data_IF_765449869905
#
_entry.id   IF_765449869905
#
_cell.length_a   1.000
_cell.length_b   1.000
_cell.length_c   1.000
_cell.angle_alpha   90.00
_cell.angle_beta   90.00
_cell.angle_gamma   90.00
#
_symmetry.space_group_name_H-M   'P 1'
#
loop_
_entity.id
_entity.type
_entity.pdbx_description
1 polymer ?
#
# COMPACT_ATOMS: atom_id res chain seq x y z
N UNK A 1 -24.00 2.43 6.42
CA UNK A 1 -23.52 3.34 5.79
C UNK A 1 -23.68 2.72 4.05
N UNK A 2 -24.31 3.17 3.20
CA UNK A 2 -23.64 2.86 1.70
C UNK A 2 -22.52 2.97 0.89
N UNK A 3 -21.73 2.15 -0.25
CA UNK A 3 -20.47 2.70 -0.42
C UNK A 3 -20.40 3.62 -1.02
N UNK A 4 -21.44 4.34 -1.49
CA UNK A 4 -21.08 5.66 -2.08
C UNK A 4 -20.11 6.73 -1.43
N UNK A 5 -20.83 6.49 -0.23
CA UNK A 5 -20.69 7.81 1.13
C UNK A 5 -18.95 7.35 1.38
N UNK A 6 -18.41 6.28 0.88
CA UNK A 6 -16.98 5.92 1.52
C UNK A 6 -16.18 6.49 0.36
N UNK A 7 -16.39 6.13 -0.71
CA UNK A 7 -16.03 6.58 -1.97
C UNK A 7 -15.42 8.09 -2.06
N UNK A 8 -14.38 8.61 -1.88
CA UNK A 8 -13.28 9.88 -1.63
C UNK A 8 -13.29 10.14 -3.65
N UNK A 9 -12.61 9.52 -4.21
CA UNK A 9 -12.61 9.70 -5.70
C UNK A 9 -12.28 8.21 -6.44
N UNK A 10 -12.47 8.82 -7.57
CA UNK A 10 -12.35 7.55 -8.32
C UNK A 10 -11.29 8.04 -9.79
N UNK A 11 -10.25 7.11 -10.34
CA UNK A 11 -9.08 7.31 -11.62
C UNK A 11 -10.10 6.84 -12.42
N UNK A 12 -9.09 6.35 -13.43
CA UNK A 12 -9.39 5.41 -14.86
C UNK A 12 -9.72 3.90 -14.53
N UNK A 13 -8.44 3.56 -13.85
CA UNK A 13 -8.54 2.19 -13.07
C UNK A 13 -8.62 1.85 -11.38
N UNK A 14 -8.58 2.87 -10.88
CA UNK A 14 -8.62 2.61 -9.72
C UNK A 14 -9.57 3.53 -8.47
N UNK A 15 -10.29 3.00 -7.19
CA UNK A 15 -11.03 3.88 -6.41
C UNK A 15 -10.02 4.17 -5.47
N UNK A 16 -10.50 5.80 -5.19
CA UNK A 16 -9.79 6.16 -3.28
C UNK A 16 -11.34 6.06 -2.42
N UNK A 17 -10.81 5.36 -1.34
CA UNK A 17 -12.03 5.25 -0.26
C UNK A 17 -11.54 5.05 0.93
N UNK A 18 -12.81 5.38 1.75
CA UNK A 18 -12.57 5.02 3.69
C UNK A 18 -12.89 3.62 3.64
N UNK A 19 -12.14 3.01 4.53
CA UNK A 19 -12.16 1.58 4.71
C UNK A 19 -13.99 1.42 5.58
N UNK A 20 -14.42 0.57 6.15
CA UNK A 20 -15.66 0.12 6.54
C UNK A 20 -14.95 0.24 7.82
N UNK A 21 -13.74 0.06 8.31
CA UNK A 21 -13.08 -0.26 9.54
C UNK A 21 -11.88 0.62 9.55
N UNK A 22 -12.02 1.89 9.13
CA UNK A 22 -10.46 2.73 9.52
C UNK A 22 -9.77 2.79 10.72
N UNK A 23 -8.39 2.13 10.78
CA UNK A 23 -7.33 1.77 12.00
C UNK A 23 -7.23 3.47 12.85
N UNK A 24 -7.08 4.57 11.91
CA UNK A 24 -7.04 5.52 11.90
C UNK A 24 -7.70 6.57 10.87
N UNK A 25 -7.23 8.11 11.28
CA UNK A 25 -8.13 8.92 10.58
C UNK A 25 -6.93 8.98 8.64
N UNK A 26 -5.78 8.72 9.17
CA UNK A 26 -5.10 8.83 7.84
C UNK A 26 -5.18 7.56 7.31
N UNK A 27 -6.10 6.06 7.56
CA UNK A 27 -6.11 5.19 6.92
C UNK A 27 -7.24 4.95 5.39
N UNK A 28 -6.42 4.90 4.11
CA UNK A 28 -6.74 4.96 2.92
C UNK A 28 -6.99 4.09 2.36
N UNK A 29 -7.77 3.51 1.32
CA UNK A 29 -7.88 2.50 0.61
C UNK A 29 -7.41 2.95 -0.98
N UNK A 30 -6.56 2.39 -1.66
CA UNK A 30 -6.68 2.32 -2.70
C UNK A 30 -6.61 1.10 -3.59
N UNK A 31 -8.16 0.56 -4.26
CA UNK A 31 -8.44 -0.57 -4.66
C UNK A 31 -8.69 -0.48 -5.66
N UNK A 32 -8.65 -1.61 -6.73
CA UNK A 32 -8.82 -1.49 -7.97
C UNK A 32 -10.33 -1.61 -8.60
N UNK A 33 -11.22 -1.13 -9.29
CA UNK A 33 -12.80 -0.40 -9.68
C UNK A 33 -12.89 -1.65 -10.36
N UNK A 34 -12.38 -2.68 -10.93
CA UNK A 34 -12.98 -4.22 -11.78
C UNK A 34 -11.79 -4.92 -11.35
N UNK A 35 -12.65 -6.44 -10.97
CA UNK A 35 -11.26 -7.59 -10.78
C UNK A 35 -10.84 -7.71 -12.24
N UNK A 36 -11.01 -7.26 -13.22
CA UNK A 36 -10.96 -7.72 -14.90
C UNK A 36 -9.62 -6.86 -15.66
N UNK A 37 -9.96 -6.02 -14.96
CA UNK A 37 -8.06 -5.03 -15.61
C UNK A 37 -7.41 -5.69 -14.75
N UNK A 38 -6.23 -5.75 -16.14
CA UNK A 38 -4.90 -6.36 -15.66
C UNK A 38 -4.00 -5.39 -14.98
N UNK A 39 -3.23 -5.25 -14.38
CA UNK A 39 -2.11 -4.99 -13.74
C UNK A 39 -0.73 -4.71 -14.86
N UNK A 40 -1.33 -3.74 -15.99
CA UNK A 40 -0.13 -3.15 -16.94
C UNK A 40 0.26 -2.15 -16.73
N UNK A 41 0.71 -1.47 -17.48
CA UNK A 41 1.71 -0.27 -17.84
C UNK A 41 0.42 0.89 -17.16
N UNK A 42 -0.83 0.99 -18.16
CA UNK A 42 -1.97 1.87 -17.92
C UNK A 42 -2.53 1.62 -16.36
N UNK A 43 -2.53 0.88 -15.68
CA UNK A 43 -2.91 0.64 -14.50
C UNK A 43 -2.22 0.90 -13.11
N UNK A 44 -0.83 0.43 -14.19
CA UNK A 44 0.34 0.56 -12.71
C UNK A 44 0.52 2.42 -12.63
N UNK A 45 0.30 2.99 -13.75
CA UNK A 45 0.53 4.37 -14.20
C UNK A 45 -0.78 5.39 -13.51
N UNK A 46 -1.53 4.83 -13.51
CA UNK A 46 -2.61 5.27 -12.69
C UNK A 46 -2.67 5.04 -10.95
N UNK A 47 -2.45 3.54 -10.87
CA UNK A 47 -1.89 3.70 -9.29
C UNK A 47 -1.09 4.26 -8.72
N UNK A 48 0.16 4.49 -9.40
CA UNK A 48 0.55 5.51 -8.44
C UNK A 48 0.78 6.99 -8.61
N UNK A 49 -0.21 7.40 -9.77
CA UNK A 49 -1.29 8.77 -10.08
C UNK A 49 -1.78 8.60 -9.03
N UNK A 50 -2.91 7.82 -7.97
CA UNK A 50 -3.54 7.82 -7.39
C UNK A 50 -2.94 7.45 -6.27
N UNK A 51 -2.00 7.19 -5.63
CA UNK A 51 -1.49 6.98 -4.39
C UNK A 51 -0.76 8.73 -4.07
N UNK A 52 0.08 8.89 -5.60
CA UNK A 52 0.52 10.76 -5.30
C UNK A 52 -0.62 11.00 -4.28
N UNK A 53 -1.68 11.32 -5.42
CA UNK A 53 -2.68 12.32 -5.14
C UNK A 53 -3.36 11.86 -3.97
N UNK A 54 -3.13 10.82 -3.63
CA UNK A 54 -3.41 10.56 -2.02
C UNK A 54 -3.20 10.96 -0.62
N UNK A 55 -1.26 11.10 -1.21
CA UNK A 55 -0.30 11.26 0.02
C UNK A 55 -0.46 12.80 -0.07
N UNK A 56 -0.84 13.67 -1.12
CA UNK A 56 -0.72 15.10 -1.10
C UNK A 56 -2.37 15.48 -0.09
N UNK A 57 -2.88 15.00 -0.58
CA UNK A 57 -4.63 15.21 -0.14
C UNK A 57 -3.97 14.78 1.52
N UNK A 58 -3.39 13.94 1.97
CA UNK A 58 -3.76 13.64 3.27
C UNK A 58 -2.67 14.47 4.31
N UNK A 59 -1.40 15.10 2.93
CA UNK A 59 -0.47 16.04 3.82
C UNK A 59 -1.32 17.12 3.89
N UNK A 60 -2.12 17.65 3.14
CA UNK A 60 -3.15 18.92 3.07
C UNK A 60 -3.77 19.11 4.31
N UNK A 61 -4.71 17.98 4.36
CA UNK A 61 -5.62 17.63 5.21
C UNK A 61 -5.29 17.53 6.58
N UNK A 62 -4.35 16.52 7.23
CA UNK A 62 -3.80 16.14 8.14
C UNK A 62 -2.48 16.24 8.58
N UNK A 63 -1.84 17.09 7.60
CA UNK A 63 -0.39 17.40 7.86
C UNK A 63 0.60 15.90 7.58
N UNK A 64 0.16 15.06 7.26
CA UNK A 64 0.92 13.65 7.16
C UNK A 64 1.95 14.06 6.67
N UNK A 65 2.96 13.35 7.35
CA UNK A 65 4.64 13.62 6.67
C UNK A 65 5.04 12.31 6.36
N UNK A 66 4.92 11.03 6.94
CA UNK A 66 5.29 9.69 6.77
C UNK A 66 3.71 8.53 5.98
N UNK A 67 4.19 7.82 5.42
CA UNK A 67 3.43 6.63 4.55
C UNK A 67 3.49 5.32 4.89
N UNK A 68 2.76 4.26 4.75
CA UNK A 68 3.03 3.15 4.51
C UNK A 68 1.99 2.41 3.72
N UNK A 69 2.24 1.53 2.99
CA UNK A 69 1.32 0.79 2.04
C UNK A 69 1.07 -0.82 2.70
N UNK A 70 0.00 -1.28 3.13
CA UNK A 70 -0.08 -2.96 3.14
C UNK A 70 -1.07 -3.30 2.32
N UNK A 71 -0.70 -4.63 1.81
CA UNK A 71 -1.66 -5.38 0.58
C UNK A 71 -1.63 -6.84 0.87
N UNK A 72 -2.38 -7.58 0.67
CA UNK A 72 -2.67 -9.20 0.45
C UNK A 72 -1.88 -9.43 -0.73
N UNK A 73 -1.31 -10.32 -1.00
CA UNK A 73 -0.40 -11.14 -2.91
C UNK A 73 -1.27 -12.55 -2.42
N UNK A 74 -1.95 -13.03 -3.18
CA UNK A 74 -2.43 -14.76 -3.55
C UNK A 74 -2.86 -15.26 -2.11
N UNK A 75 -3.17 -14.37 -1.44
CA UNK A 75 -3.42 -14.93 0.55
C UNK A 75 -5.01 -13.57 0.64
N UNK A 76 -5.96 -14.79 1.21
CA UNK A 76 -7.00 -13.89 1.60
C UNK A 76 -6.84 -14.67 2.63
N UNK A 77 -7.08 -13.68 4.21
CA UNK A 77 -7.25 -14.06 5.27
C UNK A 77 -8.90 -14.63 5.55
N UNK A 78 -8.62 -15.90 5.85
CA UNK A 78 -9.99 -16.14 6.36
C UNK A 78 -10.33 -15.94 8.18
N UNK A 79 -11.37 -15.45 8.22
CA UNK A 79 -11.78 -14.34 9.35
C UNK A 79 -11.13 -13.48 9.92
N UNK A 80 -10.95 -12.84 11.15
CA UNK A 80 -10.06 -12.56 12.06
C UNK A 80 -8.68 -12.09 11.73
N UNK A 81 -8.20 -12.19 10.40
CA UNK A 81 -6.79 -12.31 10.42
C UNK A 81 -5.99 -11.28 11.34
N UNK A 82 -5.22 -12.20 12.60
CA UNK A 82 -3.98 -11.53 13.54
C UNK A 82 -3.23 -10.55 12.59
N UNK A 83 -3.38 -9.16 12.97
CA UNK A 83 -2.73 -7.81 12.46
C UNK A 83 -2.99 -7.48 11.31
N UNK A 84 -3.92 -7.77 10.53
CA UNK A 84 -4.00 -7.07 9.05
C UNK A 84 -5.67 -6.29 9.01
N UNK A 85 -5.50 -5.27 8.17
CA UNK A 85 -6.66 -4.84 8.02
C UNK A 85 -7.60 -5.59 7.18
N UNK A 86 -9.10 -5.49 7.59
CA UNK A 86 -10.25 -6.93 7.01
C UNK A 86 -10.31 -6.76 5.65
N UNK A 87 -10.38 -7.69 4.65
CA UNK A 87 -10.68 -7.41 3.88
C UNK A 87 -11.75 -7.27 2.88
N UNK A 88 -12.41 -6.52 2.35
CA UNK A 88 -13.24 -6.09 2.49
C UNK A 88 -13.90 -6.20 0.48
N UNK A 89 -13.28 -6.34 -0.12
CA UNK A 89 -13.95 -6.87 -1.57
C UNK A 89 -12.52 -7.83 -1.94
N UNK A 90 -13.30 -8.60 -3.03
CA UNK A 90 -12.22 -9.65 -3.90
C UNK A 90 -11.32 -9.11 -4.71
N UNK A 91 -11.39 -7.77 -4.98
CA UNK A 91 -10.59 -6.96 -5.81
C UNK A 91 -8.86 -6.73 -4.96
N UNK A 92 -7.80 -6.38 -6.26
CA UNK A 92 -6.80 -6.19 -5.35
C UNK A 92 -6.80 -4.54 -4.06
N UNK A 93 -6.66 -4.78 -2.90
CA UNK A 93 -6.45 -3.36 -2.48
C UNK A 93 -5.58 -2.98 -1.57
N UNK A 94 -4.89 -1.69 -1.90
CA UNK A 94 -3.87 -1.22 -1.13
C UNK A 94 -4.57 -0.55 0.19
N UNK A 95 -3.85 -0.96 1.54
CA UNK A 95 -4.14 0.08 2.19
C UNK A 95 -3.17 1.46 2.48
N UNK A 96 -3.40 2.62 2.61
CA UNK A 96 -2.66 3.80 2.80
C UNK A 96 -2.50 4.20 4.16
N UNK A 97 -1.52 4.16 4.65
CA UNK A 97 -1.49 4.67 5.95
C UNK A 97 -0.65 5.93 6.05
N UNK A 98 -1.29 7.43 6.41
CA UNK A 98 -0.93 8.68 6.16
C UNK A 98 -0.59 9.09 8.25
N UNK A 99 0.69 9.55 8.59
CA UNK A 99 1.14 9.57 9.98
C UNK A 99 1.29 11.13 9.51
N UNK A 100 1.29 11.15 10.72
CA UNK A 100 1.90 12.81 10.93
C UNK A 100 1.75 12.84 12.97
N UNK A 101 3.10 14.15 12.96
CA UNK A 101 2.97 14.74 14.37
C UNK A 101 2.07 15.01 14.74
N UNK A 102 1.43 14.17 16.50
CA UNK A 102 0.01 14.52 17.42
C UNK A 102 -0.88 13.59 17.03
N UNK A 103 -1.04 12.42 16.33
CA UNK A 103 -1.95 11.79 15.89
C UNK A 103 -1.50 11.14 17.68
N UNK A 104 -3.38 11.09 18.05
CA UNK A 104 -3.40 10.00 19.07
C UNK A 104 -3.50 8.92 19.22
N UNK A 105 -3.79 7.97 17.75
CA UNK A 105 -3.76 6.20 17.24
C UNK A 105 -2.85 6.22 16.51
N UNK A 106 -1.62 5.74 16.10
CA UNK A 106 -0.89 4.99 15.29
C UNK A 106 -1.38 3.85 14.67
N UNK A 107 -1.30 3.48 13.69
CA UNK A 107 -1.79 2.29 12.53
C UNK A 107 -0.72 1.29 13.57
N UNK A 108 0.28 1.39 13.83
CA UNK A 108 1.03 -0.12 14.58
C UNK A 108 0.54 -0.32 15.57
N UNK A 109 -0.17 0.43 16.81
CA UNK A 109 -0.82 0.57 17.59
C UNK A 109 -2.12 -0.44 17.65
N UNK A 110 -2.38 -0.05 16.45
CA UNK A 110 -3.54 -0.59 16.05
C UNK A 110 -3.71 -2.31 15.95
N UNK A 111 -2.85 -2.45 14.90
CA UNK A 111 -2.25 -3.43 14.10
C UNK A 111 -1.46 -4.63 14.94
N UNK A 112 -0.86 -3.94 16.40
CA UNK A 112 -0.71 -4.70 17.29
C UNK A 112 -1.41 -5.76 18.29
N UNK A 113 -2.83 -4.75 18.03
CA UNK A 113 -4.05 -5.86 18.48
C UNK A 113 -4.88 -6.76 17.75
N UNK A 114 -5.50 -7.76 18.33
CA UNK A 114 -6.75 -8.98 17.71
C UNK A 114 -7.12 -7.72 17.03
N UNK A 115 -7.63 -7.91 16.33
CA UNK A 115 -8.68 -7.41 14.88
C UNK A 115 -10.60 -6.52 16.03
N UNK A 116 -10.68 -7.88 16.95
CA UNK A 116 -11.71 -7.30 17.47
C UNK A 116 -11.86 -6.41 19.18
N UNK A 117 -10.21 -6.17 19.08
CA UNK A 117 -10.05 -4.99 20.15
C UNK A 117 -9.32 -4.00 19.75
N UNK A 118 -9.52 -3.48 18.81
CA UNK A 118 -8.93 -1.93 17.85
C UNK A 118 -10.24 -1.45 18.07
N UNK A 119 -9.93 -0.53 18.04
CA UNK A 119 -10.33 0.49 18.53
C UNK A 119 -10.83 1.34 17.06
N UNK A 120 -11.89 1.09 16.07
CA UNK A 120 -12.00 2.15 14.54
C UNK A 120 -12.05 3.69 15.36
N UNK A 121 -11.88 4.43 14.14
CA UNK A 121 -12.41 5.96 14.40
C UNK A 121 -13.51 5.93 14.35
N UNK A 122 -14.14 6.69 14.90
CA UNK A 122 -15.59 6.89 15.52
C UNK A 122 -15.76 7.51 13.91
N UNK A 123 -17.07 7.49 13.25
CA UNK A 123 -17.51 7.76 11.86
C UNK A 123 -18.04 9.00 11.96
N UNK A 124 -18.45 10.05 13.02
CA UNK A 124 -18.41 11.23 12.93
C UNK A 124 -17.38 12.18 13.03
N UNK A 125 -16.72 11.63 13.60
CA UNK A 125 -14.93 12.08 13.24
C UNK A 125 -14.29 12.36 12.03
N UNK A 126 -14.99 11.49 11.38
CA UNK A 126 -14.17 11.44 9.82
C UNK A 126 -15.18 12.08 8.50
N UNK A 127 -16.00 12.49 9.26
CA UNK A 127 -17.34 13.02 7.95
C UNK A 127 -16.49 14.33 7.37
N UNK A 128 -16.34 15.02 8.94
CA UNK A 128 -15.10 16.74 8.44
C UNK A 128 -13.99 16.01 7.50
N UNK A 129 -13.63 15.26 7.74
CA UNK A 129 -12.75 14.83 7.08
C UNK A 129 -12.28 14.19 6.13
N UNK A 130 -13.13 13.32 5.86
CA UNK A 130 -13.36 13.24 4.22
C UNK A 130 -14.27 13.70 3.38
N UNK A 131 -14.93 14.83 4.06
CA UNK A 131 -15.27 15.82 2.88
C UNK A 131 -14.32 17.02 2.27
N UNK A 132 -13.32 17.26 3.64
CA UNK A 132 -11.68 17.74 2.89
C UNK A 132 -10.78 17.04 1.99
N UNK A 133 -10.87 15.75 2.22
CA UNK A 133 -10.16 14.58 1.35
C UNK A 133 -10.41 14.85 0.11
N UNK A 134 -11.87 15.22 -0.22
CA UNK A 134 -12.03 14.64 -1.14
C UNK A 134 -12.61 16.33 -2.04
N UNK A 135 -12.53 17.30 -1.42
CA UNK A 135 -12.12 18.36 -1.38
C UNK A 135 -10.91 18.24 -2.12
N UNK A 136 -9.44 18.07 -1.29
CA UNK A 136 -8.35 17.99 -1.55
C UNK A 136 -8.20 17.33 -2.88
N UNK A 137 -8.53 16.33 -3.35
CA UNK A 137 -8.53 14.98 -4.16
C UNK A 137 -9.10 16.03 -5.74
N UNK A 138 -10.00 16.88 -5.37
CA UNK A 138 -10.81 17.47 -6.62
C UNK A 138 -9.92 18.36 -7.23
N UNK A 139 -9.42 19.54 -6.15
CA UNK A 139 -8.49 20.54 -6.61
C UNK A 139 -7.23 20.22 -7.08
N UNK A 140 -6.56 18.78 -6.54
CA UNK A 140 -5.42 18.44 -7.16
C UNK A 140 -5.61 17.24 -8.06
N UNK A 141 -6.77 17.61 -8.65
CA UNK A 141 -7.13 16.73 -10.82
C UNK A 141 -6.19 17.24 -11.52
N UNK A 142 -5.11 16.29 -12.38
CA UNK A 142 -4.29 17.14 -12.82
C UNK A 142 -5.09 17.81 -14.25
N UNK A 143 -4.58 18.94 -14.42
CA UNK A 143 -4.56 19.44 -15.34
C UNK A 143 -3.79 18.22 -16.47
N UNK A 144 -4.20 17.41 -17.37
CA UNK A 144 -3.26 16.07 -17.85
C UNK A 144 -1.47 16.56 -18.18
N UNK A 145 -1.29 16.12 -17.15
CA UNK A 145 0.49 16.43 -17.38
C UNK A 145 0.60 14.70 -17.00
N UNK A 146 0.76 14.22 -18.19
CA UNK A 146 1.32 13.06 -19.17
C UNK A 146 3.04 13.34 -18.27
N UNK A 147 3.08 13.11 -17.10
CA UNK A 147 4.74 12.25 -17.08
C UNK A 147 4.93 11.50 -17.94
N UNK A 148 5.55 11.69 -19.07
CA UNK A 148 6.27 11.17 -20.10
C UNK A 148 7.42 10.91 -19.52
N UNK A 149 7.21 9.64 -18.33
CA UNK A 149 9.17 9.27 -18.16
C UNK A 149 9.81 9.08 -19.74
N UNK A 150 11.23 8.72 -19.80
CA UNK A 150 11.67 8.50 -20.52
C UNK A 150 11.03 7.12 -21.61
N UNK A 151 10.68 7.45 -22.91
CA UNK A 151 10.29 6.33 -23.86
C UNK A 151 10.81 5.25 -23.95
N UNK A 152 10.82 4.15 -23.24
CA UNK A 152 11.56 2.77 -23.00
C UNK A 152 11.70 2.56 -25.20
N UNK A 153 12.55 3.12 -25.67
CA UNK A 153 12.96 2.77 -26.76
C UNK A 153 12.60 1.40 -26.92
N UNK A 154 12.20 1.26 -28.53
CA UNK A 154 11.86 0.27 -28.98
C UNK A 154 12.65 -1.08 -28.36
N UNK A 155 11.92 -2.40 -28.21
CA UNK A 155 12.14 -3.68 -28.62
C UNK A 155 13.13 -3.90 -27.57
N UNK A 156 12.81 -4.56 -26.28
CA UNK A 156 13.25 -5.62 -25.61
C UNK A 156 12.37 -7.04 -25.36
N UNK A 157 12.25 -8.13 -25.05
CA UNK A 157 11.27 -8.79 -24.76
C UNK A 157 10.76 -8.82 -23.67
N UNK A 158 9.85 -9.14 -23.54
CA UNK A 158 9.48 -8.67 -21.98
C UNK A 158 10.05 -9.67 -20.88
N UNK A 159 10.59 -10.33 -20.64
CA UNK A 159 10.99 -11.28 -19.77
C UNK A 159 12.51 -10.95 -18.79
N UNK A 160 13.55 -9.85 -19.79
CA UNK A 160 14.38 -10.29 -18.94
C UNK A 160 14.69 -8.75 -19.14
N UNK A 161 14.43 -7.43 -18.82
CA UNK A 161 14.48 -6.67 -18.63
C UNK A 161 13.91 -6.08 -17.80
N UNK A 162 12.39 -6.69 -17.19
CA UNK A 162 12.16 -6.32 -15.72
C UNK A 162 12.94 -7.23 -14.55
N UNK A 163 13.40 -7.94 -14.63
CA UNK A 163 14.47 -8.62 -13.84
C UNK A 163 15.57 -7.74 -13.00
N UNK A 164 16.39 -6.85 -14.15
CA UNK A 164 17.27 -6.15 -14.05
C UNK A 164 16.68 -4.71 -12.95
N UNK A 165 15.12 -4.01 -12.60
CA UNK A 165 14.59 -2.94 -12.39
C UNK A 165 14.87 -3.18 -10.71
N UNK A 166 14.59 -4.56 -10.29
CA UNK A 166 14.29 -4.72 -8.91
C UNK A 166 15.61 -5.60 -8.51
N UNK A 167 15.13 -5.67 -7.02
CA UNK A 167 16.28 -7.26 -6.38
C UNK A 167 15.24 -7.65 -5.40
N UNK A 168 15.25 -8.59 -5.55
CA UNK A 168 14.70 -9.67 -4.29
C UNK A 168 16.09 -10.37 -3.35
N UNK A 169 15.60 -10.46 -1.81
CA UNK A 169 16.75 -11.20 -1.11
C UNK A 169 15.44 -11.81 0.31
N UNK A 170 16.14 -12.43 0.57
CA UNK A 170 15.41 -13.13 1.77
C UNK A 170 16.09 -12.32 3.12
N UNK A 171 15.35 -11.96 3.77
CA UNK A 171 15.62 -11.01 4.79
C UNK A 171 15.63 -12.14 6.39
N UNK A 172 14.74 -13.01 6.47
CA UNK A 172 14.93 -14.17 7.35
C UNK A 172 13.79 -15.28 6.93
N UNK A 173 13.58 -16.07 7.63
CA UNK A 173 12.58 -17.48 7.67
C UNK A 173 11.13 -16.74 7.10
N UNK A 174 10.58 -16.93 5.78
CA UNK A 174 9.34 -16.66 5.16
C UNK A 174 9.38 -15.10 4.78
N UNK A 175 10.76 -14.33 4.86
CA UNK A 175 10.52 -12.71 5.19
C UNK A 175 11.50 -12.28 3.46
N UNK A 176 11.13 -12.15 2.71
CA UNK A 176 11.69 -11.42 1.81
C UNK A 176 11.61 -10.33 1.21
N UNK A 177 12.44 -9.73 0.72
CA UNK A 177 12.32 -7.77 0.79
C UNK A 177 12.77 -7.36 -1.08
N UNK A 178 11.97 -6.84 -1.56
CA UNK A 178 11.64 -6.36 -2.92
C UNK A 178 12.26 -4.54 -3.05
N UNK A 179 13.00 -4.63 -3.80
CA UNK A 179 13.53 -3.08 -3.12
C UNK A 179 13.58 -2.40 -5.24
N UNK A 180 13.76 -1.58 -5.49
CA UNK A 180 14.31 -1.10 -6.82
C UNK A 180 16.15 -1.40 -6.98
N UNK A 181 16.42 -1.52 -7.75
CA UNK A 181 17.92 -1.22 -8.25
C UNK A 181 18.32 0.07 -7.84
N UNK A 182 17.79 0.78 -8.43
CA UNK A 182 17.51 2.35 -8.21
C UNK A 182 17.71 2.82 -6.49
N UNK A 183 17.80 3.70 -6.28
CA UNK A 183 17.97 4.16 -5.00
C UNK A 183 17.03 5.19 -5.24
N UNK A 184 15.81 5.03 -4.95
CA UNK A 184 14.59 5.38 -4.59
C UNK A 184 14.26 5.95 -2.82
N UNK A 185 13.33 6.75 -2.61
CA UNK A 185 13.31 6.55 -0.61
C UNK A 185 11.61 6.27 -0.50
N UNK A 186 11.16 6.88 -1.66
CA UNK A 186 9.26 6.63 -1.69
C UNK A 186 8.69 6.42 -3.08
N UNK A 187 7.65 6.03 -2.76
CA UNK A 187 6.41 5.59 -3.97
C UNK A 187 6.30 6.39 -5.08
N UNK A 188 6.76 8.11 -4.71
CA UNK A 188 7.10 8.78 -5.37
C UNK A 188 8.00 9.08 -6.74
N UNK A 189 8.77 8.25 -6.58
CA UNK A 189 10.21 8.58 -7.38
C UNK A 189 10.37 7.02 -8.51
N UNK A 190 9.11 6.28 -8.29
CA UNK A 190 9.36 4.49 -9.12
C UNK A 190 8.72 5.24 -9.80
N UNK A 191 8.76 4.44 -11.09
CA UNK A 191 8.50 4.16 -12.26
C UNK A 191 7.26 3.25 -12.28
N UNK A 192 6.28 3.45 -13.57
CA UNK A 192 5.38 2.13 -13.45
C UNK A 192 6.27 0.71 -14.11
N UNK A 193 6.82 0.87 -14.72
CA UNK A 193 7.92 -0.09 -15.30
C UNK A 193 8.62 -1.01 -13.87
N UNK A 194 9.04 -0.06 -12.61
CA UNK A 194 9.67 -0.38 -11.77
C UNK A 194 8.66 -0.90 -11.20
N UNK A 195 7.29 -0.67 -10.71
CA UNK A 195 6.08 -0.87 -10.14
C UNK A 195 5.82 -2.66 -10.51
N UNK A 196 5.83 -2.65 -12.18
CA UNK A 196 5.57 -3.34 -12.70
C UNK A 196 6.39 -4.77 -12.13
N UNK A 197 7.76 -4.07 -12.58
CA UNK A 197 8.57 -5.38 -12.01
C UNK A 197 8.72 -5.77 -10.83
N UNK A 198 8.31 -5.03 -9.65
CA UNK A 198 8.34 -4.99 -8.39
C UNK A 198 7.27 -6.04 -7.68
N UNK A 199 5.99 -5.89 -8.85
CA UNK A 199 4.73 -7.17 -8.80
C UNK A 199 5.12 -8.51 -9.43
N UNK A 200 6.05 -8.09 -10.49
CA UNK A 200 6.67 -9.63 -11.07
C UNK A 200 7.28 -10.52 -10.53
N UNK A 201 8.01 -9.98 -9.46
CA UNK A 201 9.29 -10.22 -8.39
C UNK A 201 8.62 -10.81 -7.13
N UNK A 202 7.04 -9.87 -6.91
CA UNK A 202 6.18 -10.95 -5.53
C UNK A 202 5.86 -12.42 -6.53
N UNK A 203 5.37 -12.13 -7.52
CA UNK A 203 4.32 -12.83 -8.04
C UNK A 203 5.33 -14.46 -8.06
N UNK A 204 6.81 -14.25 -8.40
CA UNK A 204 7.79 -15.42 -9.00
C UNK A 204 8.26 -15.96 -7.37
N UNK A 205 7.74 -15.54 -6.33
CA UNK A 205 7.97 -15.90 -5.02
C UNK A 205 7.62 -17.36 -4.91
N UNK A 206 8.49 -18.56 -4.28
CA UNK A 206 8.10 -19.43 -4.18
C UNK A 206 6.96 -19.38 -3.25
N UNK A 207 5.96 -20.83 -3.13
CA UNK A 207 4.75 -20.85 -2.24
C UNK A 207 5.13 -22.24 -1.63
N UNK A 208 6.11 -22.14 -1.41
CA UNK A 208 7.45 -23.33 -0.41
C UNK A 208 6.67 -23.44 0.90
N UNK A 209 6.38 -24.71 2.14
CA UNK A 209 6.56 -25.31 3.19
C UNK A 209 5.13 -24.78 3.83
N UNK A 210 4.41 -24.85 2.99
CA UNK A 210 2.64 -24.63 3.52
C UNK A 210 2.30 -23.00 3.15
N UNK A 211 3.29 -22.41 2.43
CA UNK A 211 2.70 -21.03 2.39
C UNK A 211 1.82 -20.77 1.33
N UNK A 212 0.60 -20.17 0.90
CA UNK A 212 -0.64 -19.65 0.65
C UNK A 212 -1.03 -18.71 -0.32
N UNK A 213 0.16 -17.24 0.28
CA UNK A 213 0.51 -16.08 -0.12
C UNK A 213 1.05 -15.39 1.16
N UNK A 214 1.19 -14.20 0.66
CA UNK A 214 1.94 -12.79 1.64
C UNK A 214 1.11 -11.88 1.91
N UNK A 215 1.77 -10.96 3.11
CA UNK A 215 1.61 -10.29 3.39
C UNK A 215 2.68 -9.08 3.16
N UNK A 216 2.22 -7.41 2.39
CA UNK A 216 3.32 -7.00 1.92
C UNK A 216 3.16 -5.62 2.96
N UNK A 217 3.97 -5.68 3.35
CA UNK A 217 4.20 -3.66 3.45
C UNK A 217 5.24 -2.94 2.86
N UNK A 218 5.18 -1.71 2.49
CA UNK A 218 6.00 -1.14 1.49
C UNK A 218 6.00 0.28 2.53
N UNK A 219 7.24 0.44 3.35
CA UNK A 219 7.75 1.36 3.57
C UNK A 219 8.39 2.71 3.30
N UNK A 220 7.54 4.00 3.11
CA UNK A 220 8.17 5.36 2.50
C UNK A 220 9.06 5.90 3.47
N UNK A 221 10.41 6.58 3.43
CA UNK A 221 10.95 7.61 4.46
C UNK A 221 11.74 8.58 3.54
N UNK A 222 11.41 9.57 4.09
CA UNK A 222 12.34 10.85 4.14
C UNK A 222 13.75 10.85 4.57
N UNK A 223 13.96 10.08 4.83
CA UNK A 223 15.76 9.97 5.53
C UNK A 223 16.09 10.00 4.61
N UNK A 224 17.14 10.89 4.11
CA UNK A 224 18.34 10.80 3.03
C UNK A 224 19.08 9.45 3.23
N UNK A 225 19.19 8.80 2.16
CA UNK A 225 19.89 7.11 1.41
C UNK A 225 18.80 6.54 1.91
N UNK A 226 17.76 6.01 2.45
CA UNK A 226 16.86 5.07 2.83
C UNK A 226 16.01 4.78 1.81
N UNK A 227 15.94 3.62 1.47
CA UNK A 227 15.50 3.41 0.36
C UNK A 227 13.82 2.73 0.07
N UNK A 228 13.38 2.81 -0.46
CA UNK A 228 11.73 2.12 -0.42
C UNK A 228 11.82 0.86 -0.60
N UNK A 229 11.19 -0.60 0.12
CA UNK A 229 11.27 -2.05 0.16
C UNK A 229 10.06 -1.72 0.36
N UNK A 230 9.42 -3.36 -0.07
CA UNK A 230 8.33 -4.14 -0.08
C UNK A 230 8.95 -5.16 0.60
N UNK A 231 7.89 -5.49 2.08
CA UNK A 231 8.44 -6.33 3.03
C UNK A 231 7.35 -7.35 2.79
N UNK A 232 7.77 -8.83 1.86
CA UNK A 232 6.84 -9.60 1.71
C UNK A 232 6.87 -10.98 2.66
N UNK A 233 5.78 -10.86 3.82
CA UNK A 233 5.99 -12.20 4.78
C UNK A 233 5.22 -13.33 4.38
N UNK A 234 5.32 -14.54 4.10
CA UNK A 234 4.84 -15.76 3.76
C UNK A 234 3.84 -15.84 4.64
N UNK A 235 2.64 -16.09 4.43
CA UNK A 235 1.26 -16.75 4.90
C UNK A 235 1.04 -18.07 4.98
N UNK A 236 0.85 -18.84 5.77
CA UNK A 236 -0.10 -19.92 5.73
C UNK A 236 -1.87 -20.01 6.24
N UNK A 237 -2.47 -20.84 5.83
CA UNK A 237 -4.05 -21.27 6.64
C UNK A 237 -3.73 -21.60 7.69
N UNK A 238 -3.33 -21.86 8.01
CA UNK A 238 -2.50 -22.55 9.84
C UNK A 238 -2.13 -21.63 10.56
N UNK A 239 -1.84 -20.09 10.06
CA UNK A 239 -1.11 -19.57 10.65
C UNK A 239 -1.34 -19.09 12.23
N UNK A 240 -0.72 -19.25 13.36
CA UNK A 240 -1.68 -18.69 14.72
C UNK A 240 -0.62 -17.47 15.25
N UNK A 241 0.41 -16.98 14.54
CA UNK A 241 1.42 -15.85 15.05
C UNK A 241 0.99 -14.80 14.13
N UNK A 242 0.74 -13.80 14.30
CA UNK A 242 1.07 -12.84 13.58
C UNK A 242 2.56 -12.17 12.90
N UNK A 243 2.90 -12.86 11.79
CA UNK A 243 4.43 -12.19 11.19
C UNK A 243 4.71 -10.67 11.21
N UNK A 244 3.59 -9.56 11.43
CA UNK A 244 4.04 -8.31 11.31
C UNK A 244 4.22 -8.17 12.39
N UNK A 245 3.98 -8.39 13.64
CA UNK A 245 4.62 -8.53 15.22
C UNK A 245 6.06 -8.54 14.93
N UNK A 246 6.76 -9.44 14.21
CA UNK A 246 8.23 -9.50 13.91
C UNK A 246 9.21 -7.97 13.52
N UNK A 247 8.21 -7.82 12.52
CA UNK A 247 8.15 -6.74 11.69
C UNK A 247 7.78 -5.11 12.76
N UNK A 248 6.93 -5.11 13.69
CA UNK A 248 6.34 -4.13 13.99
C UNK A 248 8.21 -3.77 14.87
N UNK A 249 8.81 -4.92 15.44
CA UNK A 249 9.78 -4.86 16.66
C UNK A 249 10.91 -4.50 15.25
N UNK A 250 11.17 -4.19 13.88
CA UNK A 250 12.11 -3.94 13.64
C UNK A 250 11.70 -1.71 13.70
N UNK A 251 13.23 -1.65 13.90
CA UNK A 251 13.06 -0.12 14.15
C UNK A 251 12.90 0.87 12.78
N UNK A 252 12.82 0.37 11.68
CA UNK A 252 12.32 1.25 10.37
C UNK A 252 11.16 0.98 10.50
N UNK A 253 10.76 -0.04 10.64
CA UNK A 253 8.71 -0.16 10.72
C UNK A 253 8.30 0.69 11.91
N UNK A 254 8.97 0.07 12.62
CA UNK A 254 8.48 0.97 13.91
C UNK A 254 8.65 2.45 14.12
N UNK A 255 8.96 3.31 13.13
CA UNK A 255 9.82 4.56 13.13
C UNK A 255 8.23 4.79 11.72
N UNK A 256 7.98 3.63 10.91
CA UNK A 256 7.16 4.54 10.09
C UNK A 256 5.76 4.03 10.27
N UNK A 257 5.51 3.25 11.33
CA UNK A 257 3.48 2.60 12.27
C UNK A 257 3.63 2.88 13.70
N UNK A 258 4.52 3.28 14.41
CA UNK A 258 4.34 3.45 15.54
C UNK A 258 4.71 4.69 15.96
#
# INVERSE_FOLDING_TARGET
MGLERRLLYRSGFWEIARPRHPLTAGHILIRLSDPSIEFAQPSASDWLFCHNLVRAALHDVLGATRYAVMFAHQWHPLGSAIGEPVAESSTPTFHLFGRWSGETTTPGAQLSLPAHRRLGEPEHHLEATDAALREALRRRRPEAAVSSGPEAGDAVGPSTALGSLVRAFEAGPRHTVIEPVRAVASVREIFAAELLAMGAALAGLPLSGGLSGFSCLALESETAGARLRVHALGRSAAETVNPLEVLLRSPEVSLALL
#
